data_IF_057053145026
#
_entry.id   IF_057053145026
#
_cell.length_a   1.000
_cell.length_b   1.000
_cell.length_c   1.000
_cell.angle_alpha   90.00
_cell.angle_beta   90.00
_cell.angle_gamma   90.00
#
_symmetry.space_group_name_H-M   'P 1'
#
loop_
_entity.id
_entity.type
_entity.pdbx_description
1 polymer ?
#
# COMPACT_ATOMS: atom_id res chain seq x y z
N UNK A 1 -4.71 -10.30 -2.86
CA UNK A 1 -3.24 -9.70 -3.36
C UNK A 1 -2.54 -9.35 -2.55
N UNK A 2 -1.25 -10.01 -2.51
CA UNK A 2 -0.27 -9.71 -1.60
C UNK A 2 -0.44 -10.61 0.05
N UNK A 3 -0.92 -11.34 -0.21
CA UNK A 3 -0.95 -11.85 1.24
C UNK A 3 0.41 -13.27 1.52
N UNK A 4 0.70 -13.82 0.04
CA UNK A 4 2.27 -14.80 0.21
C UNK A 4 2.92 -13.75 1.21
N UNK A 5 3.48 -12.51 0.74
CA UNK A 5 4.10 -11.60 0.86
C UNK A 5 4.06 -11.08 2.64
N UNK A 6 2.48 -10.94 2.71
CA UNK A 6 2.15 -10.38 3.87
C UNK A 6 3.06 -11.47 5.20
N UNK A 7 2.43 -13.07 4.64
CA UNK A 7 3.33 -14.30 5.32
C UNK A 7 4.45 -14.55 6.22
N UNK A 8 5.12 -13.76 5.14
CA UNK A 8 6.33 -14.69 4.70
C UNK A 8 7.29 -13.23 4.39
N UNK A 9 7.38 -11.88 4.12
CA UNK A 9 8.45 -11.17 4.60
C UNK A 9 7.88 -10.14 5.70
N UNK A 10 8.59 -9.88 6.98
CA UNK A 10 7.98 -9.15 8.40
C UNK A 10 8.23 -7.25 7.74
N UNK A 11 8.81 -6.78 6.77
CA UNK A 11 8.99 -5.80 6.49
C UNK A 11 8.00 -5.48 5.94
N UNK A 12 7.17 -5.81 4.37
CA UNK A 12 6.11 -6.10 3.89
C UNK A 12 4.93 -6.04 4.94
N UNK A 13 5.27 -7.37 5.78
CA UNK A 13 3.52 -7.10 6.41
C UNK A 13 3.77 -5.58 7.88
N UNK A 14 4.90 -4.91 8.10
CA UNK A 14 4.47 -4.60 9.16
C UNK A 14 4.47 -2.92 8.29
N UNK A 15 4.53 -2.79 6.80
CA UNK A 15 4.30 -1.79 5.95
C UNK A 15 2.85 -1.62 5.82
N UNK A 16 2.46 -2.45 5.71
CA UNK A 16 1.49 -3.17 5.31
C UNK A 16 0.47 -3.05 6.18
N UNK A 17 0.70 -3.17 7.54
CA UNK A 17 -0.07 -3.22 9.22
C UNK A 17 0.10 -2.03 9.24
N UNK A 18 0.47 -0.82 8.84
CA UNK A 18 0.91 0.18 9.21
C UNK A 18 -0.16 1.08 8.00
N UNK A 19 -0.46 0.70 6.96
CA UNK A 19 -1.91 1.30 6.32
C UNK A 19 -2.79 0.74 6.44
N UNK A 20 -2.94 -0.36 6.95
CA UNK A 20 -4.51 -0.59 7.85
C UNK A 20 -4.59 0.27 8.80
N UNK A 21 -3.76 -0.11 9.69
CA UNK A 21 -4.21 1.36 10.96
C UNK A 21 -4.28 2.43 10.57
N UNK A 22 -3.64 2.94 9.13
CA UNK A 22 -4.35 4.77 8.99
C UNK A 22 -5.17 4.98 8.19
N UNK A 23 -6.15 3.60 7.16
CA UNK A 23 -7.44 3.00 6.99
C UNK A 23 -8.59 3.00 7.80
N UNK A 24 -8.32 2.68 9.38
CA UNK A 24 -9.35 2.17 10.31
C UNK A 24 -10.50 2.88 10.17
N UNK A 25 -10.52 3.63 9.69
CA UNK A 25 -11.81 4.89 10.03
C UNK A 25 -12.23 5.58 8.46
N UNK A 26 -11.53 4.82 8.28
CA UNK A 26 -12.09 5.36 5.89
C UNK A 26 -12.49 4.01 5.71
N UNK A 27 -12.34 3.13 5.86
CA UNK A 27 -12.55 1.44 5.31
C UNK A 27 -13.63 0.90 6.26
N UNK A 28 -15.05 0.50 6.15
CA UNK A 28 -16.24 -0.27 6.51
C UNK A 28 -15.54 -1.89 6.75
N UNK A 29 -14.88 -2.30 6.55
CA UNK A 29 -13.87 -3.36 6.49
C UNK A 29 -12.73 -3.59 6.78
N UNK A 30 -12.09 -4.39 7.34
CA UNK A 30 -10.16 -4.36 7.54
C UNK A 30 -9.59 -4.79 5.90
N UNK A 31 -8.53 -3.37 5.90
CA UNK A 31 -7.53 -3.93 4.67
C UNK A 31 -7.23 -5.07 4.05
N UNK A 32 -6.85 -6.22 5.57
CA UNK A 32 -6.43 -7.77 4.99
C UNK A 32 -7.78 -7.96 4.27
N UNK A 33 -8.98 -8.12 4.54
CA UNK A 33 -10.01 -8.86 4.19
C UNK A 33 -10.35 -8.57 2.80
N UNK A 34 -10.02 -6.82 2.66
CA UNK A 34 -10.36 -6.71 1.48
C UNK A 34 -9.49 -7.02 0.25
N UNK A 35 -8.06 -7.43 0.63
CA UNK A 35 -6.79 -8.17 -0.02
C UNK A 35 -6.96 -9.59 -0.57
N UNK A 36 -8.29 -10.11 0.42
CA UNK A 36 -8.37 -11.59 0.38
C UNK A 36 -10.28 -11.79 -0.12
N UNK A 37 -10.34 -10.84 -0.78
CA UNK A 37 -11.80 -11.08 -1.29
C UNK A 37 -12.18 -10.51 -2.57
N UNK A 38 -11.95 -11.38 -3.98
CA UNK A 38 -11.76 -10.75 -5.29
C UNK A 38 -13.18 -9.94 -5.40
N UNK A 39 -14.20 -10.14 -4.80
CA UNK A 39 -15.21 -9.82 -4.97
C UNK A 39 -15.53 -8.19 -4.70
N UNK A 40 -14.86 -7.75 -4.00
CA UNK A 40 -14.49 -6.80 -3.15
C UNK A 40 -13.65 -5.68 -3.87
N UNK A 41 -12.32 -6.71 -3.49
CA UNK A 41 -11.36 -5.61 -4.37
C UNK A 41 -11.79 -5.63 -5.55
N UNK A 42 -12.78 -5.64 -6.55
CA UNK A 42 -13.33 -5.34 -7.66
C UNK A 42 -13.54 -3.60 -7.75
N UNK A 43 -14.10 -3.47 -6.32
CA UNK A 43 -14.74 -2.37 -6.19
C UNK A 43 -13.56 -0.99 -6.40
N UNK A 44 -13.93 0.08 -7.25
CA UNK A 44 -13.03 1.19 -7.44
C UNK A 44 -12.78 1.88 -5.77
N UNK A 45 -13.29 1.93 -5.15
CA UNK A 45 -13.77 2.34 -3.40
C UNK A 45 -12.22 1.72 -2.31
N UNK A 46 -12.24 -0.27 -2.49
CA UNK A 46 -11.70 -0.99 -2.07
C UNK A 46 -10.26 -0.86 -2.92
N UNK A 47 -10.30 -0.80 -4.40
CA UNK A 47 -8.96 -1.18 -5.53
C UNK A 47 -8.22 0.05 -4.87
N UNK A 48 -8.32 1.33 -5.26
CA UNK A 48 -7.65 2.32 -4.65
C UNK A 48 -6.53 2.09 -3.51
N UNK A 49 -7.36 2.17 -2.72
CA UNK A 49 -6.67 2.40 -1.01
C UNK A 49 -5.84 1.09 -0.79
N UNK A 50 -6.30 0.14 -1.72
CA UNK A 50 -5.77 -1.54 -1.04
C UNK A 50 -4.02 -1.58 -2.73
N UNK A 51 -4.58 -1.45 -3.15
CA UNK A 51 -3.48 -0.83 -4.48
C UNK A 51 -2.53 0.00 -3.74
N UNK A 52 -2.62 1.26 -3.29
CA UNK A 52 -1.76 2.10 -2.46
C UNK A 52 -0.89 1.63 -1.71
N UNK A 53 -1.79 0.44 -1.09
CA UNK A 53 -1.09 0.05 0.33
C UNK A 53 0.03 -0.81 -0.07
N UNK A 54 -0.54 -1.79 -1.24
CA UNK A 54 0.23 -2.80 -1.50
C UNK A 54 1.54 -2.48 -2.24
N UNK A 55 1.49 -1.14 -3.35
CA UNK A 55 2.38 -0.74 -3.59
C UNK A 55 3.70 0.00 -3.14
N UNK A 56 3.15 0.34 -1.61
CA UNK A 56 4.03 1.02 -0.81
C UNK A 56 4.69 0.30 0.13
N UNK A 57 3.70 -1.15 0.40
CA UNK A 57 4.41 -2.07 1.39
C UNK A 57 5.88 -2.77 0.36
N UNK A 58 5.28 -2.86 -0.61
CA UNK A 58 6.37 -3.84 -2.11
C UNK A 58 7.29 -2.60 -2.17
N UNK A 59 6.97 -1.63 -2.23
CA UNK A 59 8.69 -0.08 -2.12
C UNK A 59 9.02 -0.83 -1.34
N UNK A 60 8.75 -0.40 0.26
CA UNK A 60 9.26 -0.65 1.81
C UNK A 60 10.25 -1.96 1.34
N UNK A 61 9.94 -2.96 1.05
CA UNK A 61 10.17 -4.21 0.62
C UNK A 61 11.86 -3.97 0.13
N UNK A 62 11.56 -3.10 -1.27
CA UNK A 62 12.90 -2.60 -1.80
C UNK A 62 13.78 -2.17 -1.58
N UNK A 63 13.31 -1.13 -0.89
CA UNK A 63 14.44 -0.30 0.46
C UNK A 63 14.84 -1.08 1.47
N UNK A 64 14.62 -1.94 1.79
CA UNK A 64 15.09 -2.60 3.34
C UNK A 64 15.70 -3.60 2.18
N UNK A 65 15.85 -4.19 0.99
CA UNK A 65 16.78 -4.73 0.07
C UNK A 65 17.91 -3.90 -0.30
N UNK A 66 17.84 -2.39 -0.02
CA UNK A 66 19.03 -1.75 -0.89
C UNK A 66 18.91 -1.41 -1.91
N UNK A 67 17.71 -1.63 -2.59
CA UNK A 67 17.23 -0.87 -3.75
C UNK A 67 16.44 0.68 -4.27
N UNK A 68 17.45 1.49 -3.88
CA UNK A 68 17.18 2.65 -4.18
C UNK A 68 16.65 3.61 -5.62
N UNK A 69 15.35 3.55 -5.30
CA UNK A 69 15.04 4.71 -6.59
C UNK A 69 15.69 5.66 -6.97
N UNK A 70 16.19 5.68 -8.07
CA UNK A 70 17.33 7.48 -8.56
C UNK A 70 15.75 7.93 -9.14
N UNK A 71 14.60 7.52 -9.89
CA UNK A 71 13.22 8.44 -10.26
C UNK A 71 11.94 7.25 -10.09
N UNK A 72 10.94 7.95 -9.39
CA UNK A 72 9.91 7.41 -9.43
C UNK A 72 8.60 8.13 -10.35
N UNK A 73 8.21 6.99 -10.84
CA UNK A 73 6.82 7.29 -11.80
C UNK A 73 5.84 6.22 -11.39
N UNK A 74 4.29 6.91 -11.51
CA UNK A 74 3.14 6.76 -11.02
C UNK A 74 2.39 6.81 -12.01
N UNK A 75 1.34 5.62 -12.11
CA UNK A 75 0.14 6.77 -12.94
C UNK A 75 -1.20 5.89 -12.29
N UNK A 76 -2.39 7.54 -12.31
CA UNK A 76 -3.10 7.36 -11.62
C UNK A 76 -2.60 6.92 -10.06
N UNK A 77 -3.41 6.44 -9.24
CA UNK A 77 -3.22 6.37 -7.90
C UNK A 77 -1.86 5.88 -7.17
N UNK A 78 -0.92 5.13 -8.12
CA UNK A 78 0.19 5.02 -8.38
C UNK A 78 1.27 6.08 -8.50
N UNK A 79 0.54 7.40 -9.35
CA UNK A 79 1.31 8.72 -8.66
C UNK A 79 1.69 8.98 -7.10
N UNK A 80 0.07 8.88 -6.63
CA UNK A 80 0.24 9.26 -4.91
C UNK A 80 1.19 8.27 -4.40
N UNK A 81 1.35 6.88 -4.47
CA UNK A 81 2.50 6.11 -4.14
C UNK A 81 3.91 6.72 -4.49
N UNK A 82 4.15 7.35 -5.60
CA UNK A 82 5.21 7.47 -6.59
C UNK A 82 5.28 9.12 -5.27
N UNK A 83 4.54 9.79 -5.19
CA UNK A 83 4.98 11.05 -4.65
C UNK A 83 5.27 10.87 -3.34
N UNK A 84 4.25 10.03 -2.45
CA UNK A 84 4.68 9.61 -0.97
C UNK A 84 5.85 9.12 -0.88
N UNK A 85 6.58 8.31 -1.71
CA UNK A 85 7.96 7.51 -1.56
C UNK A 85 8.83 8.75 -1.82
N UNK A 86 8.19 10.03 -2.61
CA UNK A 86 9.38 10.77 -2.85
C UNK A 86 9.81 11.93 -1.71
N UNK A 87 8.56 11.86 -0.61
CA UNK A 87 8.63 12.27 0.58
C UNK A 87 8.33 13.80 -0.04
N UNK A 88 7.00 14.38 -0.90
CA UNK A 88 6.32 14.95 -0.89
C UNK A 88 5.13 15.10 0.06
N UNK A 89 4.68 14.32 0.24
CA UNK A 89 3.83 14.30 1.64
C UNK A 89 4.15 12.82 2.33
N UNK A 90 3.25 12.89 3.43
CA UNK A 90 3.17 11.66 4.68
C UNK A 90 2.36 10.97 4.06
N UNK A 91 2.91 9.60 4.72
CA UNK A 91 2.17 8.23 4.13
C UNK A 91 0.65 8.58 4.71
N UNK A 92 0.00 9.07 5.61
CA UNK A 92 -1.03 9.40 6.07
C UNK A 92 -1.65 10.43 5.32
N UNK A 93 -1.10 11.26 4.36
CA UNK A 93 -1.90 11.95 3.59
C UNK A 93 -1.65 11.57 2.44
N UNK A 94 -0.92 10.40 1.53
CA UNK A 94 -1.09 9.81 0.37
C UNK A 94 -2.27 8.67 0.11
N UNK A 95 -2.60 8.48 1.83
CA UNK A 95 -3.16 7.02 2.00
C UNK A 95 -4.61 7.15 2.00
N UNK A 96 -5.01 8.57 2.37
CA UNK A 96 -6.48 9.41 2.89
C UNK A 96 -6.75 9.95 1.52
#
# INVERSE_FOLDING_TARGET
MGLALYANEPIFRAALDQCAALLADELDRPLHEILADPEVIDQTRYTQPALFALEYALAQLWLAWGIEPQVLIGHSVGELVAACLAGVFSLADGLK
#
